data_IF_509382966363
#
_entry.id   IF_509382966363
#
_cell.length_a   1.000
_cell.length_b   1.000
_cell.length_c   1.000
_cell.angle_alpha   90.00
_cell.angle_beta   90.00
_cell.angle_gamma   90.00
#
_symmetry.space_group_name_H-M   'P 1'
#
loop_
_entity.id
_entity.type
_entity.pdbx_description
1 polymer ?
#
# COMPACT_ATOMS: atom_id res chain seq x y z
N UNK A 1 -31.49 -15.35 21.54
CA UNK A 1 -30.17 -14.68 22.44
C UNK A 1 -29.75 -14.35 21.56
N UNK A 2 -29.33 -12.82 21.18
CA UNK A 2 -28.00 -12.03 21.05
C UNK A 2 -26.68 -12.10 21.54
N UNK A 3 -25.99 -13.36 20.91
CA UNK A 3 -24.39 -12.82 21.59
C UNK A 3 -24.03 -12.06 21.54
N UNK A 4 -24.09 -10.83 22.44
CA UNK A 4 -23.07 -9.64 22.41
C UNK A 4 -21.60 -9.67 21.51
N UNK A 5 -21.68 -8.51 21.01
CA UNK A 5 -20.27 -8.38 19.98
C UNK A 5 -19.35 -8.34 20.75
N UNK A 6 -18.65 -9.08 20.63
CA UNK A 6 -17.08 -9.76 21.31
C UNK A 6 -16.18 -8.72 21.19
N UNK A 7 -16.45 -7.50 20.24
CA UNK A 7 -15.57 -6.19 19.97
C UNK A 7 -16.36 -4.89 21.15
N UNK A 8 -15.43 -4.44 21.78
CA UNK A 8 -15.46 -3.54 22.52
C UNK A 8 -14.91 -2.45 22.37
N UNK A 9 -15.23 -1.24 21.38
CA UNK A 9 -14.22 -0.19 21.25
C UNK A 9 -14.15 0.74 22.61
N UNK A 10 -13.00 1.09 22.32
CA UNK A 10 -11.99 1.55 23.66
C UNK A 10 -11.16 0.34 24.43
N UNK A 11 -12.05 -1.12 24.83
CA UNK A 11 -11.30 -1.77 25.32
C UNK A 11 -10.52 -2.76 24.51
N UNK A 12 -10.80 -3.46 23.71
CA UNK A 12 -9.79 -4.50 22.89
C UNK A 12 -9.87 -4.04 21.28
N UNK A 13 -11.10 -2.95 20.66
CA UNK A 13 -10.98 -2.52 18.92
C UNK A 13 -10.67 -1.20 19.76
N UNK A 14 -10.23 -0.55 18.54
CA UNK A 14 -9.83 0.65 18.14
C UNK A 14 -11.72 1.22 17.87
N UNK A 15 -12.69 0.66 16.92
CA UNK A 15 -13.80 0.91 16.54
C UNK A 15 -14.21 0.08 15.91
N UNK A 16 -15.72 -0.38 15.37
CA UNK A 16 -16.23 -1.33 15.09
C UNK A 16 -17.36 -0.43 14.00
N UNK A 17 -17.36 -0.80 12.61
CA UNK A 17 -17.66 -0.19 11.42
C UNK A 17 -18.71 -1.50 10.50
N UNK A 18 -19.63 -0.52 10.07
CA UNK A 18 -20.17 -2.13 8.84
C UNK A 18 -19.20 -2.09 7.94
N UNK A 19 -19.30 -3.53 7.21
CA UNK A 19 -18.65 -3.79 5.63
C UNK A 19 -19.04 -4.25 4.97
N UNK A 20 -19.40 -3.98 3.68
CA UNK A 20 -20.18 -3.92 2.40
C UNK A 20 -20.40 -5.55 2.17
N UNK A 21 -18.55 -5.18 1.66
CA UNK A 21 -18.06 -6.74 1.20
C UNK A 21 -16.83 -6.70 1.74
N UNK A 22 -16.25 -8.03 2.39
CA UNK A 22 -14.56 -8.17 2.66
C UNK A 22 -14.56 -9.51 1.60
N UNK A 23 -12.87 -9.30 1.20
CA UNK A 23 -12.11 -10.31 0.33
C UNK A 23 -10.81 -10.32 0.73
N UNK A 24 -10.58 -11.53 0.93
CA UNK A 24 -9.28 -11.90 1.46
C UNK A 24 -8.62 -12.36 0.08
N UNK A 25 -7.14 -11.43 -0.42
CA UNK A 25 -6.71 -11.90 -1.41
C UNK A 25 -5.00 -12.37 -0.65
N UNK A 26 -4.56 -13.33 -1.55
CA UNK A 26 -3.90 -14.45 -1.26
C UNK A 26 -2.22 -13.88 -2.23
N UNK A 27 -1.33 -13.37 -1.90
CA UNK A 27 0.21 -13.34 -2.01
C UNK A 27 -0.03 -11.72 -3.00
N UNK A 28 1.05 -11.30 -3.16
CA UNK A 28 1.47 -10.15 -4.00
C UNK A 28 1.16 -10.04 -4.97
N UNK A 29 0.95 -11.05 -6.38
CA UNK A 29 0.53 -10.67 -7.54
C UNK A 29 -0.83 -10.29 -7.74
N UNK A 30 -2.04 -10.64 -6.65
CA UNK A 30 -3.34 -10.44 -7.17
C UNK A 30 -3.62 -9.28 -6.35
N UNK A 31 -2.86 -9.05 -4.91
CA UNK A 31 -2.73 -7.81 -4.06
C UNK A 31 -2.76 -6.73 -4.96
N UNK A 32 -1.56 -6.54 -5.90
CA UNK A 32 -0.76 -5.41 -6.22
C UNK A 32 -1.37 -5.34 -7.89
N UNK A 33 -1.94 -6.15 -8.33
CA UNK A 33 -2.96 -6.37 -9.25
C UNK A 33 -4.33 -5.26 -9.00
N UNK A 34 -5.09 -5.63 -7.87
CA UNK A 34 -6.34 -4.68 -6.91
C UNK A 34 -5.63 -3.73 -6.96
N UNK A 35 -5.03 -3.48 -6.04
CA UNK A 35 -4.82 -2.09 -5.46
C UNK A 35 -4.37 -0.87 -6.97
N UNK A 36 -3.73 -1.54 -7.89
CA UNK A 36 -3.49 -1.06 -9.20
C UNK A 36 -4.36 -0.26 -9.98
N UNK A 37 -5.45 -1.35 -9.97
CA UNK A 37 -7.11 -1.43 -10.24
C UNK A 37 -7.73 -0.06 -9.52
N UNK A 38 -8.05 0.27 -8.37
CA UNK A 38 -8.25 0.93 -7.20
C UNK A 38 -7.88 1.96 -7.52
N UNK A 39 -6.66 2.11 -7.48
CA UNK A 39 -5.52 3.26 -7.45
C UNK A 39 -6.44 4.05 -9.11
N UNK A 40 -6.49 3.05 -10.40
CA UNK A 40 -6.33 3.80 -11.54
C UNK A 40 -8.13 4.25 -11.57
N UNK A 41 -8.79 3.60 -10.88
CA UNK A 41 -10.64 4.29 -10.51
C UNK A 41 -10.75 5.39 -10.09
N UNK A 42 -9.75 5.84 -8.74
CA UNK A 42 -10.08 6.39 -7.87
C UNK A 42 -10.22 8.11 -8.20
N UNK A 43 -10.88 8.57 -7.63
CA UNK A 43 -11.12 10.42 -8.48
C UNK A 43 -11.12 11.31 -7.56
N UNK A 44 -10.92 10.85 -6.17
CA UNK A 44 -10.75 12.15 -5.29
C UNK A 44 -9.47 11.99 -4.12
N UNK A 45 -9.55 10.79 -3.22
CA UNK A 45 -8.60 10.58 -2.44
C UNK A 45 -7.56 9.38 -2.89
N UNK A 46 -6.58 9.25 -2.59
CA UNK A 46 -5.63 7.59 -2.39
C UNK A 46 -4.85 8.19 -1.13
N UNK A 47 -4.86 7.34 -0.03
CA UNK A 47 -3.78 7.57 1.23
C UNK A 47 -3.44 5.97 1.25
N UNK A 48 -2.15 5.93 1.17
CA UNK A 48 -1.02 5.16 1.50
C UNK A 48 -0.10 4.98 2.63
N UNK A 49 -0.58 4.15 3.32
CA UNK A 49 0.20 3.81 4.69
C UNK A 49 1.35 2.59 4.69
N UNK A 50 2.48 2.26 4.77
CA UNK A 50 3.49 1.45 4.20
C UNK A 50 4.59 1.69 5.36
N UNK A 51 5.09 0.88 5.96
CA UNK A 51 6.61 0.32 6.66
C UNK A 51 7.43 0.36 6.20
N UNK A 52 7.47 -0.10 4.59
CA UNK A 52 8.39 -0.45 3.74
C UNK A 52 8.27 0.22 2.74
N UNK A 53 8.70 0.67 1.33
CA UNK A 53 8.30 0.98 0.39
C UNK A 53 9.67 1.17 -0.84
N UNK A 54 9.75 0.38 -1.75
CA UNK A 54 10.53 0.68 -2.87
C UNK A 54 10.00 1.68 -4.09
N UNK A 55 10.03 2.75 -4.63
CA UNK A 55 9.33 3.72 -5.30
C UNK A 55 9.78 2.82 -6.58
N UNK A 56 10.43 1.87 -6.84
CA UNK A 56 10.92 1.08 -8.45
C UNK A 56 9.94 -0.06 -8.27
N UNK A 57 9.18 -0.70 -7.56
CA UNK A 57 7.94 -1.84 -7.44
C UNK A 57 7.49 -1.55 -8.55
N UNK A 58 7.03 -2.76 -9.48
CA UNK A 58 5.59 -2.38 -9.83
C UNK A 58 4.37 -2.77 -9.25
N UNK A 59 3.44 -2.40 -9.67
CA UNK A 59 2.08 -2.81 -9.32
C UNK A 59 1.71 -3.67 -10.10
N UNK A 60 0.86 -4.35 -9.93
CA UNK A 60 0.35 -5.77 -10.56
C UNK A 60 1.52 -6.49 -11.14
N UNK A 61 0.87 -7.66 -12.23
CA UNK A 61 1.91 -8.91 -12.94
C UNK A 61 2.95 -7.87 -13.64
N UNK A 62 4.58 -8.33 -13.77
CA UNK A 62 5.80 -7.48 -13.43
C UNK A 62 5.49 -7.27 -15.33
N UNK A 63 4.59 -8.28 -15.75
CA UNK A 63 4.67 -8.01 -16.99
C UNK A 63 3.30 -6.46 -17.45
N UNK A 64 2.87 -6.05 -16.75
CA UNK A 64 1.75 -5.12 -16.87
C UNK A 64 1.35 -4.05 -17.61
N UNK A 65 0.60 -4.00 -18.72
CA UNK A 65 0.91 -3.53 -19.85
C UNK A 65 -0.72 -2.57 -19.82
N UNK A 66 -1.25 -1.62 -18.84
CA UNK A 66 -2.47 -0.89 -19.39
C UNK A 66 -2.10 0.74 -19.66
N UNK A 67 -1.20 0.71 -20.09
CA UNK A 67 -0.83 2.12 -20.87
C UNK A 67 -0.48 2.89 -19.43
N UNK A 68 -0.34 2.82 -18.50
CA UNK A 68 0.20 3.50 -17.34
C UNK A 68 1.55 3.73 -16.88
N UNK A 69 2.70 4.01 -15.85
CA UNK A 69 3.93 3.31 -16.01
C UNK A 69 3.68 2.25 -14.88
N UNK A 70 4.62 1.50 -15.05
CA UNK A 70 4.67 0.22 -14.13
C UNK A 70 5.11 0.32 -12.80
N UNK A 71 5.95 0.95 -12.62
CA UNK A 71 6.80 1.41 -11.51
C UNK A 71 6.29 2.45 -10.42
N UNK A 72 5.46 2.31 -9.28
CA UNK A 72 5.08 2.93 -8.11
C UNK A 72 5.58 3.86 -8.35
N UNK A 73 6.66 4.08 -8.33
CA UNK A 73 7.20 5.88 -7.71
C UNK A 73 6.57 6.80 -9.04
N UNK A 74 6.38 6.20 -10.59
CA UNK A 74 6.19 7.07 -11.94
C UNK A 74 4.61 6.89 -11.72
N UNK A 75 4.24 5.66 -11.25
CA UNK A 75 2.24 5.66 -11.95
C UNK A 75 1.59 6.56 -10.81
N UNK A 76 2.25 6.66 -9.17
CA UNK A 76 1.72 7.76 -8.58
C UNK A 76 1.76 9.32 -9.39
N UNK A 77 2.73 9.64 -10.15
CA UNK A 77 2.93 10.98 -10.47
C UNK A 77 2.01 11.11 -11.68
N UNK A 78 1.86 9.94 -12.46
CA UNK A 78 1.48 9.61 -13.33
C UNK A 78 -0.50 10.01 -13.29
N UNK A 79 -0.81 9.02 -12.38
CA UNK A 79 -2.17 9.49 -11.78
C UNK A 79 -2.58 10.85 -11.08
N UNK A 80 -2.04 11.33 -10.52
CA UNK A 80 -2.16 12.92 -10.01
C UNK A 80 -1.95 13.51 -11.24
N UNK A 81 -1.27 13.48 -12.63
CA UNK A 81 -1.67 14.14 -13.43
C UNK A 81 -2.47 13.92 -14.48
N UNK A 82 -3.08 12.72 -14.52
CA UNK A 82 -4.39 12.05 -15.55
C UNK A 82 -5.46 12.89 -14.63
N UNK A 83 -5.42 12.98 -13.65
CA UNK A 83 -6.67 13.36 -12.69
C UNK A 83 -6.68 14.08 -12.07
N UNK A 84 -6.89 15.89 -12.20
CA UNK A 84 -7.22 16.60 -11.30
C UNK A 84 -7.99 16.77 -10.45
N UNK A 85 -8.55 16.51 -9.57
CA UNK A 85 -8.98 16.59 -8.59
C UNK A 85 -8.67 15.07 -7.71
N UNK A 86 -7.82 14.69 -7.87
CA UNK A 86 -6.90 13.76 -7.21
C UNK A 86 -5.96 14.01 -6.21
N UNK A 87 -6.39 14.15 -4.78
CA UNK A 87 -5.17 13.90 -3.70
C UNK A 87 -4.61 12.59 -3.53
N UNK A 88 -3.65 12.34 -3.13
CA UNK A 88 -2.50 11.06 -2.74
C UNK A 88 -1.58 11.82 -1.59
N UNK A 89 -1.95 11.14 -0.62
CA UNK A 89 -1.57 11.07 0.55
C UNK A 89 -0.90 9.65 0.92
N UNK A 90 0.93 9.91 1.18
CA UNK A 90 2.16 8.93 1.24
C UNK A 90 1.81 9.17 2.59
N UNK A 91 2.12 8.15 3.67
CA UNK A 91 2.95 8.34 5.42
C UNK A 91 3.71 6.71 4.97
N UNK A 92 5.15 7.70 4.93
CA UNK A 92 6.10 5.68 4.89
C UNK A 92 7.11 5.94 6.31
N UNK A 93 7.02 4.86 7.27
CA UNK A 93 7.84 4.59 8.05
C UNK A 93 9.00 4.97 7.81
N UNK A 94 9.51 6.28 9.07
CA UNK A 94 11.22 6.58 8.62
C UNK A 94 12.34 5.33 9.10
N UNK A 95 13.06 5.37 8.59
CA UNK A 95 14.03 4.59 8.67
C UNK A 95 15.33 5.17 9.22
N UNK A 96 15.75 6.86 9.45
CA UNK A 96 16.29 7.78 9.62
C UNK A 96 17.46 7.26 10.54
N UNK A 97 17.54 6.69 11.81
CA UNK A 97 18.02 5.68 12.54
C UNK A 97 18.49 4.46 12.50
N UNK A 98 18.44 3.89 11.33
CA UNK A 98 18.44 3.07 10.75
C UNK A 98 19.04 2.71 9.73
N UNK A 99 20.18 3.10 9.13
CA UNK A 99 20.73 3.36 8.02
C UNK A 99 20.57 2.41 6.90
N UNK A 100 20.63 1.04 7.34
CA UNK A 100 21.04 0.32 6.44
C UNK A 100 19.56 -0.02 6.00
N UNK A 101 18.33 0.42 6.25
CA UNK A 101 16.53 0.50 5.95
C UNK A 101 16.65 1.60 5.19
N UNK A 102 17.73 1.98 4.37
CA UNK A 102 17.30 3.49 3.93
C UNK A 102 17.90 3.68 2.67
N UNK A 103 16.37 3.42 1.28
CA UNK A 103 16.40 3.44 0.57
C UNK A 103 17.18 4.93 -0.47
N UNK A 104 17.58 4.98 -1.07
CA UNK A 104 18.43 6.02 -1.59
C UNK A 104 17.95 6.03 -2.91
N UNK A 105 17.38 4.87 -3.32
CA UNK A 105 16.88 4.88 -4.46
C UNK A 105 15.42 5.46 -4.70
N UNK A 106 14.71 5.80 -3.79
CA UNK A 106 13.37 6.62 -3.33
C UNK A 106 13.50 8.15 -3.78
N UNK A 107 14.60 8.37 -3.05
CA UNK A 107 15.05 9.91 -3.41
C UNK A 107 14.66 10.63 -4.32
N UNK A 108 14.81 10.47 -5.53
CA UNK A 108 13.96 11.13 -6.89
C UNK A 108 12.71 10.94 -6.69
N UNK A 109 12.20 10.17 -6.59
CA UNK A 109 10.78 10.13 -6.40
C UNK A 109 9.87 10.98 -5.20
N UNK A 110 10.42 10.76 -4.28
CA UNK A 110 10.33 11.07 -2.45
C UNK A 110 10.29 12.67 -2.79
N UNK A 111 11.17 13.59 -3.71
CA UNK A 111 11.32 14.79 -4.34
C UNK A 111 10.30 15.11 -5.05
N UNK A 112 10.45 14.53 -6.21
CA UNK A 112 9.21 14.35 -7.58
C UNK A 112 8.16 14.70 -6.64
N UNK A 113 7.57 13.65 -5.44
CA UNK A 113 6.14 13.93 -4.88
C UNK A 113 6.13 14.89 -3.96
N UNK A 114 6.94 15.67 -3.14
CA UNK A 114 6.86 16.82 -2.34
C UNK A 114 7.09 17.94 -3.14
N UNK A 115 7.25 17.99 -4.48
CA UNK A 115 6.87 19.45 -5.33
C UNK A 115 5.68 19.26 -5.93
N UNK A 116 4.81 17.99 -5.93
CA UNK A 116 3.61 17.89 -6.92
C UNK A 116 2.39 18.32 -5.81
N UNK A 117 1.96 19.89 -6.19
CA UNK A 117 1.24 20.25 -5.66
C UNK A 117 -0.28 19.34 -4.79
N UNK A 118 -0.66 18.08 -5.35
CA UNK A 118 -1.96 17.08 -4.94
C UNK A 118 -1.13 15.89 -4.46
N UNK A 119 0.17 15.62 -4.26
CA UNK A 119 0.97 14.63 -3.89
C UNK A 119 1.03 15.19 -2.39
N UNK A 120 0.98 14.59 -1.39
CA UNK A 120 1.53 14.92 -0.15
C UNK A 120 2.18 13.80 0.48
N UNK A 121 3.65 13.83 0.66
CA UNK A 121 4.04 12.70 1.65
C UNK A 121 5.21 12.88 2.74
N UNK A 122 4.52 11.67 3.67
CA UNK A 122 5.32 12.32 5.12
C UNK A 122 6.13 11.06 5.43
N UNK A 123 7.45 11.04 6.00
CA UNK A 123 7.75 10.29 7.09
C UNK A 123 7.46 10.41 8.26
N UNK A 124 7.63 9.22 8.57
CA UNK A 124 7.16 9.18 10.23
C UNK A 124 7.89 8.20 10.86
N UNK A 125 8.71 9.41 12.16
CA UNK A 125 9.67 8.70 12.76
C UNK A 125 9.44 9.59 14.07
N UNK A 126 8.18 9.44 14.54
CA UNK A 126 7.82 9.42 16.17
C UNK A 126 7.73 8.39 16.83
N UNK A 127 7.96 7.03 16.49
CA UNK A 127 8.16 6.26 17.20
C UNK A 127 9.45 6.09 18.17
N UNK A 128 9.35 5.46 18.82
CA UNK A 128 10.85 5.15 19.81
C UNK A 128 11.46 4.59 19.69
N UNK A 129 13.12 4.68 19.34
CA UNK A 129 13.86 3.62 19.39
C UNK A 129 13.30 2.14 19.30
N UNK A 130 13.59 1.78 17.87
CA UNK A 130 13.24 0.69 18.14
C UNK A 130 12.35 -0.24 17.30
N UNK A 131 10.94 0.82 17.62
CA UNK A 131 9.47 0.61 16.99
C UNK A 131 9.42 1.13 15.77
N UNK A 132 8.51 0.51 15.23
CA UNK A 132 8.33 1.14 13.79
C UNK A 132 6.56 1.79 13.57
N UNK A 133 5.72 2.16 12.78
CA UNK A 133 4.37 1.94 11.94
C UNK A 133 4.05 1.17 11.43
N UNK A 134 3.88 -0.27 11.87
CA UNK A 134 4.12 -1.65 10.73
C UNK A 134 2.88 -2.14 9.96
N UNK A 135 1.73 -1.06 9.69
CA UNK A 135 0.88 -0.52 9.37
C UNK A 135 1.11 -0.38 7.24
N UNK A 136 0.36 -1.28 6.91
CA UNK A 136 0.20 -1.16 5.16
C UNK A 136 -1.23 -1.11 4.65
N UNK A 137 -1.73 0.01 4.91
CA UNK A 137 -2.63 0.50 4.54
C UNK A 137 -3.33 1.15 2.85
N UNK A 138 -4.27 1.04 2.69
CA UNK A 138 -4.52 2.00 1.02
C UNK A 138 -5.92 1.94 1.07
N UNK A 139 -6.67 3.52 1.53
CA UNK A 139 -7.75 4.09 1.14
C UNK A 139 -7.59 4.33 -0.44
N UNK A 140 -8.99 4.08 -0.68
CA UNK A 140 -9.45 4.70 -1.99
C UNK A 140 -10.77 5.56 -1.72
N UNK A 141 -10.96 6.73 -2.28
CA UNK A 141 -12.00 7.74 -1.66
C UNK A 141 -13.25 7.96 -0.69
N UNK A 142 -12.73 7.26 0.09
CA UNK A 142 -12.96 6.94 2.09
C UNK A 142 -14.18 5.58 1.53
N UNK A 143 -13.94 5.30 0.55
CA UNK A 143 -15.62 3.48 0.34
C UNK A 143 -14.50 2.61 -0.33
N UNK A 144 -13.73 2.01 -0.67
CA UNK A 144 -12.68 1.37 -0.54
C UNK A 144 -11.21 1.08 -0.29
N UNK A 145 -11.06 0.27 1.24
CA UNK A 145 -9.78 -0.23 1.65
C UNK A 145 -8.79 -1.55 1.34
N UNK A 146 -7.81 -1.50 1.60
CA UNK A 146 -6.81 -2.30 1.74
C UNK A 146 -6.48 -2.45 2.93
N UNK A 147 -5.92 -3.52 3.85
CA UNK A 147 -5.43 -3.78 5.25
C UNK A 147 -4.64 -4.78 5.11
N UNK A 148 -3.80 -5.67 5.35
CA UNK A 148 -2.87 -6.55 5.53
C UNK A 148 -1.40 -6.53 5.78
N UNK A 149 -0.61 -7.86 5.18
CA UNK A 149 0.63 -7.96 5.44
C UNK A 149 1.85 -7.13 4.41
N UNK A 150 1.32 -7.25 3.57
CA UNK A 150 1.80 -6.62 2.32
C UNK A 150 2.28 -5.33 1.66
N UNK A 151 3.47 -5.44 1.73
CA UNK A 151 4.10 -3.51 1.77
C UNK A 151 4.08 -3.34 0.39
N UNK A 152 4.27 -2.33 -0.52
CA UNK A 152 5.03 -2.16 -1.58
C UNK A 152 6.10 -1.98 -1.68
N UNK A 153 7.19 -2.73 -1.75
CA UNK A 153 8.33 -2.93 -1.49
C UNK A 153 8.88 -4.31 -2.34
N UNK A 154 10.14 -4.04 -2.32
CA UNK A 154 11.37 -5.37 -3.25
C UNK A 154 10.55 -6.81 -2.43
N UNK A 155 11.04 -7.92 -2.95
CA UNK A 155 10.97 -9.22 -2.66
C UNK A 155 9.43 -9.88 -2.08
N UNK A 156 8.46 -8.84 -2.54
CA UNK A 156 7.19 -9.03 -2.36
C UNK A 156 5.97 -10.14 -3.29
N UNK A 157 6.39 -9.46 -4.31
CA UNK A 157 5.47 -10.05 -5.65
C UNK A 157 6.13 -11.29 -5.55
N UNK A 158 4.99 -12.53 -5.73
CA UNK A 158 4.78 -13.37 -5.70
C UNK A 158 3.54 -14.17 -6.56
N UNK A 159 3.24 -15.32 -6.88
CA UNK A 159 2.42 -16.16 -6.96
C UNK A 159 1.61 -16.88 -6.17
N UNK A 160 0.65 -17.46 -6.32
CA UNK A 160 0.17 -18.91 -5.51
C UNK A 160 0.61 -19.47 -5.58
N UNK A 161 1.37 -20.33 -7.12
CA UNK A 161 2.27 -21.35 -7.12
C UNK A 161 3.34 -21.07 -6.15
N UNK A 162 3.80 -20.44 -5.73
CA UNK A 162 5.13 -20.18 -4.89
C UNK A 162 6.07 -21.24 -5.75
N UNK A 163 6.33 -21.34 -7.24
CA UNK A 163 7.16 -22.01 -7.71
C UNK A 163 8.76 -21.19 -7.43
N UNK A 164 9.68 -23.00 -6.98
CA UNK A 164 10.83 -22.01 -6.60
C UNK A 164 11.78 -21.56 -7.27
N UNK A 165 11.43 -21.73 -8.53
CA UNK A 165 12.15 -20.79 -10.13
C UNK A 165 10.59 -20.10 -10.23
N UNK A 166 10.54 -18.87 -10.07
CA UNK A 166 9.71 -18.11 -10.82
C UNK A 166 10.59 -16.71 -12.01
N UNK A 167 10.93 -16.83 -13.38
CA UNK A 167 11.21 -16.16 -13.84
C UNK A 167 11.11 -14.34 -13.77
N UNK A 168 9.77 -14.36 -13.00
CA UNK A 168 8.92 -12.77 -12.85
C UNK A 168 8.87 -12.41 -11.56
N UNK A 169 9.87 -13.34 -10.19
CA UNK A 169 10.27 -12.74 -9.48
C UNK A 169 11.73 -12.46 -9.76
N UNK A 170 11.28 -10.99 -9.92
CA UNK A 170 13.07 -10.51 -9.84
C UNK A 170 12.70 -8.75 -9.25
N UNK A 171 14.29 -8.12 -8.64
CA UNK A 171 13.72 -6.74 -8.12
C UNK A 171 14.17 -5.79 -9.59
N UNK A 172 13.79 -4.71 -9.29
CA UNK A 172 14.28 -3.82 -10.15
C UNK A 172 15.66 -3.82 -10.92
N UNK A 173 16.30 -3.97 -10.11
CA UNK A 173 18.03 -4.41 -11.11
C UNK A 173 18.18 -5.36 -11.37
N UNK A 174 16.77 -6.48 -11.63
CA UNK A 174 17.32 -7.75 -12.24
C UNK A 174 17.52 -8.68 -11.64
N UNK A 175 18.21 -8.69 -10.35
CA UNK A 175 17.98 -10.05 -9.05
C UNK A 175 16.78 -10.53 -8.95
N UNK A 176 16.87 -11.99 -8.81
CA UNK A 176 15.97 -13.36 -8.96
C UNK A 176 15.79 -13.11 -7.50
N UNK A 177 14.78 -13.35 -6.61
CA UNK A 177 14.37 -13.70 -4.77
C UNK A 177 13.33 -14.87 -5.03
N UNK A 178 13.56 -15.60 -4.20
CA UNK A 178 12.59 -16.49 -3.30
C UNK A 178 11.35 -16.29 -3.08
N UNK A 179 10.75 -17.47 -3.23
CA UNK A 179 9.27 -17.21 -2.71
C UNK A 179 8.65 -16.46 -1.33
N UNK A 180 7.61 -15.73 -1.65
CA UNK A 180 7.06 -14.73 -0.45
C UNK A 180 5.26 -15.19 -0.23
N UNK A 181 5.07 -15.89 0.42
CA UNK A 181 3.31 -15.70 1.05
C UNK A 181 3.50 -14.94 1.86
N UNK A 182 1.99 -14.25 1.61
CA UNK A 182 1.38 -13.24 2.74
C UNK A 182 0.01 -13.10 2.42
N UNK A 183 -1.17 -12.38 2.81
CA UNK A 183 -2.48 -11.92 2.74
C UNK A 183 -2.52 -10.64 2.93
N UNK A 184 -3.29 -10.13 2.24
CA UNK A 184 -4.00 -9.33 2.41
C UNK A 184 -5.97 -8.69 2.37
N UNK A 185 -5.80 -7.95 2.76
CA UNK A 185 -7.97 -7.61 2.56
C UNK A 185 -8.26 -6.18 1.71
N UNK A 186 -9.28 -6.61 1.38
CA UNK A 186 -10.13 -5.56 0.84
C UNK A 186 -10.98 -5.52 1.50
N UNK A 187 -11.90 -4.00 1.50
CA UNK A 187 -13.09 -3.98 2.47
C UNK A 187 -13.30 -3.20 1.83
N UNK A 188 -14.91 -3.06 1.90
CA UNK A 188 -15.93 -1.49 0.85
C UNK A 188 -17.21 -1.17 1.93
N UNK A 189 -17.33 -0.02 1.91
CA UNK A 189 -18.54 0.81 2.67
C UNK A 189 -17.71 1.84 3.88
N UNK A 190 -18.72 1.91 4.94
CA UNK A 190 -18.67 2.52 5.94
C UNK A 190 -17.14 2.06 6.82
N UNK A 191 -16.92 1.07 6.75
CA UNK A 191 -15.16 0.45 6.78
C UNK A 191 -14.34 1.23 6.63
N UNK A 192 -14.37 1.14 5.11
CA UNK A 192 -13.04 2.40 4.47
C UNK A 192 -13.01 4.12 5.17
N UNK A 193 -14.01 4.29 5.14
CA UNK A 193 -14.01 5.12 5.88
C UNK A 193 -13.66 5.67 7.30
N UNK A 194 -13.69 4.68 7.82
CA UNK A 194 -13.27 4.25 9.45
C UNK A 194 -11.58 4.26 9.35
N UNK A 195 -11.00 3.04 8.45
CA UNK A 195 -9.79 3.28 8.14
C UNK A 195 -9.22 4.41 7.64
N UNK A 196 -9.86 5.02 6.88
CA UNK A 196 -9.42 6.42 6.33
C UNK A 196 -9.34 7.51 7.42
N UNK A 197 -9.75 7.13 8.77
CA UNK A 197 -10.23 8.07 9.85
C UNK A 197 -8.37 8.33 10.66
N UNK A 198 -7.86 6.80 10.30
CA UNK A 198 -6.81 6.03 10.88
C UNK A 198 -5.91 6.70 10.44
N UNK A 199 -5.90 6.58 8.95
CA UNK A 199 -4.52 7.37 7.94
C UNK A 199 -4.41 8.97 8.17
N UNK A 200 -4.74 9.42 8.90
CA UNK A 200 -4.93 11.03 8.76
C UNK A 200 -4.29 11.42 10.21
#
# INVERSE_FOLDING_TARGET
MSVGSIFRPGENCWQVAQCDELSIIVDADQYFTSIREAMMRAERLIMLVGWDFDAGTTLGHPDVDDGAPRKVGDFIVWLARQKPHLEIKILLWSPALFASWLRLSNLPYLVRWKLHKRITVRLDGRHPLGSSHHQKMLVIDDYEAFCGGIDVTLDRWDTREHLDENPARRRPSGVRYGPWHDVSSKLTGPVAKTIGRLCR
#
